data_IF_744214452451
#
_entry.id   IF_744214452451
#
_cell.length_a   1.000
_cell.length_b   1.000
_cell.length_c   1.000
_cell.angle_alpha   90.00
_cell.angle_beta   90.00
_cell.angle_gamma   90.00
#
_symmetry.space_group_name_H-M   'P 1'
#
loop_
_entity.id
_entity.type
_entity.pdbx_description
1 polymer ?
#
# COMPACT_ATOMS: atom_id res chain seq x y z
N UNK A 1 -9.53 -14.03 -7.01
CA UNK A 1 -10.57 -12.79 -6.01
C UNK A 1 -10.66 -11.51 -6.08
N UNK A 2 -10.56 -10.87 -7.03
CA UNK A 2 -9.73 -9.57 -7.35
C UNK A 2 -10.57 -8.50 -6.39
N UNK A 3 -10.35 -8.04 -5.29
CA UNK A 3 -10.94 -7.04 -4.61
C UNK A 3 -10.47 -5.72 -5.01
N UNK A 4 -11.20 -4.54 -5.81
CA UNK A 4 -11.03 -3.56 -6.22
C UNK A 4 -10.81 -2.63 -4.81
N UNK A 5 -9.85 -2.14 -4.68
CA UNK A 5 -9.51 -0.82 -3.27
C UNK A 5 -9.45 0.42 -3.55
N UNK A 6 -10.30 1.22 -3.97
CA UNK A 6 -10.22 2.35 -3.54
C UNK A 6 -9.85 3.61 -2.81
N UNK A 7 -8.33 3.28 -2.96
CA UNK A 7 -7.50 4.63 -1.88
C UNK A 7 -7.60 5.72 -2.15
N UNK A 8 -9.03 6.89 -1.28
CA UNK A 8 -8.61 7.82 -1.95
C UNK A 8 -7.91 8.77 -0.64
N UNK A 9 -6.78 9.85 -1.49
CA UNK A 9 -6.31 10.77 -0.50
C UNK A 9 -7.50 11.84 -0.12
N UNK A 10 -7.01 12.07 0.90
CA UNK A 10 -7.87 13.16 2.12
C UNK A 10 -6.33 14.09 2.55
N UNK A 11 -6.27 14.89 2.07
CA UNK A 11 -4.82 15.96 2.72
C UNK A 11 -5.78 17.73 3.18
N UNK A 12 -5.56 17.71 4.14
CA UNK A 12 -6.34 18.93 4.77
C UNK A 12 -5.52 20.43 4.83
N UNK A 13 -4.47 20.23 3.30
CA UNK A 13 -3.56 21.04 3.33
C UNK A 13 -3.65 21.44 1.94
N UNK A 14 -3.38 22.98 1.42
CA UNK A 14 -3.66 23.88 0.35
C UNK A 14 -2.65 23.18 -0.64
N UNK A 15 -2.00 21.99 -0.88
CA UNK A 15 -0.88 21.35 -1.28
C UNK A 15 -1.02 20.58 -2.84
N UNK A 16 -0.20 20.69 -3.78
CA UNK A 16 -0.28 19.60 -4.63
C UNK A 16 0.56 18.61 -4.36
N UNK A 17 -0.59 17.51 -4.48
CA UNK A 17 0.10 15.86 -4.12
C UNK A 17 0.55 14.93 -5.30
N UNK A 18 1.51 14.34 -4.87
CA UNK A 18 2.15 13.54 -5.99
C UNK A 18 1.75 12.45 -5.71
N UNK A 19 0.61 11.72 -5.58
CA UNK A 19 0.74 10.71 -4.60
C UNK A 19 0.70 9.23 -5.72
N UNK A 20 1.66 8.22 -4.73
CA UNK A 20 1.83 6.84 -5.13
C UNK A 20 1.10 6.07 -4.37
N UNK A 21 0.79 4.70 -4.74
CA UNK A 21 0.84 3.28 -3.82
C UNK A 21 2.16 2.79 -3.22
N UNK A 22 2.46 2.83 -2.23
CA UNK A 22 3.46 1.43 -1.61
C UNK A 22 3.02 0.21 -0.92
N UNK A 23 3.23 -0.62 -2.02
CA UNK A 23 2.47 -2.19 -0.97
C UNK A 23 3.80 -3.12 -0.48
N UNK A 24 4.04 -3.59 0.54
CA UNK A 24 4.89 -4.63 1.49
C UNK A 24 4.31 -5.76 1.75
N UNK A 25 4.76 -6.97 1.04
CA UNK A 25 4.92 -8.22 1.83
C UNK A 25 5.65 -8.35 2.71
N UNK A 26 4.95 -8.69 4.01
CA UNK A 26 5.27 -9.33 5.44
C UNK A 26 4.27 -10.81 5.83
N UNK A 27 5.67 -11.25 6.60
CA UNK A 27 5.39 -12.76 7.11
C UNK A 27 5.77 -12.27 8.48
N UNK A 28 4.30 -12.18 9.41
CA UNK A 28 4.78 -11.61 10.74
C UNK A 28 4.82 -10.00 10.97
N UNK A 29 6.33 -10.12 11.75
CA UNK A 29 6.37 -8.58 11.67
C UNK A 29 7.56 -8.08 10.31
N UNK A 30 8.17 -9.38 9.65
CA UNK A 30 9.10 -9.16 8.96
C UNK A 30 8.77 -8.38 7.62
N UNK A 31 9.15 -7.43 7.07
CA UNK A 31 9.26 -6.81 5.66
C UNK A 31 10.02 -7.98 4.50
N UNK A 32 9.30 -8.21 3.42
CA UNK A 32 10.06 -9.44 3.03
C UNK A 32 10.10 -8.22 1.45
N UNK A 33 9.14 -8.13 0.70
CA UNK A 33 9.27 -7.67 -0.76
C UNK A 33 8.67 -6.08 -0.87
N UNK A 34 8.92 -5.12 -1.41
CA UNK A 34 8.27 -4.01 -1.78
C UNK A 34 8.18 -3.77 -3.00
N UNK A 35 6.55 -3.26 -3.62
CA UNK A 35 6.34 -2.92 -5.00
C UNK A 35 6.10 -1.73 -4.62
N UNK A 36 5.61 -0.51 -5.59
CA UNK A 36 5.12 0.83 -5.72
C UNK A 36 4.56 1.01 -7.21
N UNK A 37 3.73 1.73 -7.47
CA UNK A 37 2.74 2.46 -8.47
C UNK A 37 4.36 3.60 -8.93
N UNK A 38 3.69 3.67 -10.36
CA UNK A 38 4.37 5.26 -10.42
C UNK A 38 3.76 6.49 -9.95
N UNK A 39 4.74 7.48 -9.62
CA UNK A 39 4.18 8.44 -8.85
C UNK A 39 3.18 9.69 -10.10
N UNK A 40 2.21 9.56 -9.53
CA UNK A 40 0.89 10.67 -10.39
C UNK A 40 1.74 12.24 -9.85
N UNK A 41 1.60 13.23 -10.85
CA UNK A 41 2.00 14.54 -10.50
C UNK A 41 0.17 15.52 -10.75
N UNK A 42 0.36 15.90 -9.60
CA UNK A 42 -0.32 17.10 -9.25
C UNK A 42 -2.15 16.41 -9.28
N UNK A 43 -2.17 15.69 -8.11
CA UNK A 43 -3.73 14.88 -8.46
C UNK A 43 -3.99 14.58 -6.86
N UNK A 44 -5.05 14.61 -6.69
CA UNK A 44 -6.02 14.46 -5.31
C UNK A 44 -6.81 12.84 -5.39
N UNK A 45 -7.07 12.36 -6.86
CA UNK A 45 -7.79 11.67 -7.38
C UNK A 45 -7.51 10.59 -8.36
N UNK A 46 -5.69 10.19 -7.95
CA UNK A 46 -5.09 8.91 -8.74
C UNK A 46 -5.97 7.81 -8.91
N UNK A 47 -5.72 7.60 -10.05
CA UNK A 47 -6.56 6.22 -10.68
C UNK A 47 -5.38 5.30 -11.36
N UNK A 48 -4.79 4.60 -10.77
CA UNK A 48 -3.55 3.61 -10.24
C UNK A 48 -3.52 2.36 -11.70
N UNK A 49 -4.70 1.99 -11.39
CA UNK A 49 -5.07 0.04 -12.17
C UNK A 49 -3.66 -0.56 -12.25
N UNK A 50 -3.09 -0.50 -11.43
CA UNK A 50 -2.03 -1.71 -11.25
C UNK A 50 -2.46 -2.90 -10.22
N UNK A 51 -1.54 -4.15 -11.10
CA UNK A 51 -1.74 -4.94 -10.49
C UNK A 51 -0.20 -5.72 -9.85
N UNK A 52 -0.61 -6.06 -8.43
CA UNK A 52 0.83 -6.56 -7.50
C UNK A 52 0.70 -7.98 -8.04
N UNK A 53 2.29 -8.89 -7.81
CA UNK A 53 1.60 -10.12 -7.74
C UNK A 53 3.00 -10.41 -6.73
N UNK A 54 2.68 -11.42 -5.79
CA UNK A 54 3.63 -11.72 -4.90
C UNK A 54 3.96 -12.96 -4.64
N UNK A 55 5.03 -13.78 -4.87
CA UNK A 55 5.14 -15.32 -4.57
C UNK A 55 5.51 -15.25 -2.57
N UNK A 56 4.44 -16.26 -2.80
CA UNK A 56 4.05 -16.58 -0.87
C UNK A 56 4.17 -18.00 -0.96
N UNK A 57 5.34 -18.35 -0.56
CA UNK A 57 5.79 -19.92 0.02
C UNK A 57 4.22 -20.27 0.99
N UNK A 58 3.80 -21.66 0.74
CA UNK A 58 2.66 -22.39 1.44
C UNK A 58 2.85 -22.13 2.94
N UNK A 59 4.46 -22.90 3.12
CA UNK A 59 4.60 -22.73 4.45
C UNK A 59 4.38 -21.47 5.39
N UNK A 60 4.33 -20.08 4.47
CA UNK A 60 4.01 -18.69 4.91
C UNK A 60 2.70 -17.88 4.70
N UNK A 61 1.85 -18.58 4.25
CA UNK A 61 0.89 -18.26 3.98
C UNK A 61 -0.02 -17.71 5.17
N UNK A 62 -0.31 -18.01 6.33
CA UNK A 62 -1.16 -18.10 7.48
C UNK A 62 -0.30 -16.48 8.28
N UNK A 63 1.02 -16.38 7.98
CA UNK A 63 1.62 -15.23 8.44
C UNK A 63 1.74 -14.08 7.61
N UNK A 64 1.05 -14.37 5.92
CA UNK A 64 0.92 -13.32 5.16
C UNK A 64 0.37 -12.42 5.33
N UNK A 65 0.87 -10.94 5.59
CA UNK A 65 0.20 -9.33 5.66
C UNK A 65 0.90 -8.67 4.62
N UNK A 66 -0.03 -7.83 3.90
CA UNK A 66 0.02 -6.99 2.96
C UNK A 66 -0.30 -5.24 3.78
N UNK A 67 0.84 -5.00 3.25
CA UNK A 67 0.76 -3.19 4.29
C UNK A 67 0.84 -2.22 2.69
N UNK A 68 -0.55 -2.30 2.46
CA UNK A 68 -0.83 -1.11 1.66
C UNK A 68 -0.60 0.01 2.03
N UNK A 69 0.21 1.54 1.39
CA UNK A 69 0.44 2.88 1.60
C UNK A 69 -0.40 3.94 0.60
N UNK A 70 -0.73 4.48 0.73
CA UNK A 70 -0.96 5.92 -0.29
C UNK A 70 -0.11 6.52 0.35
N UNK A 71 1.40 7.00 -0.07
CA UNK A 71 2.58 8.15 0.30
C UNK A 71 2.40 9.27 -0.72
N UNK A 72 2.53 10.53 -0.22
CA UNK A 72 3.00 11.87 -0.96
C UNK A 72 4.33 11.45 -1.23
N UNK A 73 4.73 12.04 -2.34
CA UNK A 73 5.76 12.34 -2.93
C UNK A 73 5.99 13.72 -2.69
N UNK A 74 7.30 13.92 -1.97
CA UNK A 74 8.06 15.72 -2.09
C UNK A 74 9.91 15.03 -2.70
N UNK A 75 10.00 16.23 -3.63
CA UNK A 75 10.89 16.24 -4.86
C UNK A 75 12.72 16.80 -3.70
N UNK A 76 11.72 17.43 -2.66
CA UNK A 76 13.03 17.91 -1.99
C UNK A 76 12.75 17.71 -0.40
N UNK A 77 11.61 17.07 0.46
CA UNK A 77 11.40 16.79 1.50
C UNK A 77 11.38 15.37 1.65
N UNK A 78 10.46 14.67 2.59
CA UNK A 78 10.62 13.32 3.15
C UNK A 78 9.03 12.72 2.30
N UNK A 79 9.06 11.91 1.74
CA UNK A 79 7.69 11.29 1.24
C UNK A 79 6.81 10.80 2.76
N UNK A 80 5.98 11.92 2.58
CA UNK A 80 4.72 11.76 3.71
C UNK A 80 3.46 10.69 3.72
N UNK A 81 3.47 10.28 4.66
CA UNK A 81 2.12 9.24 4.80
C UNK A 81 0.71 9.56 4.64
N UNK A 82 -0.38 9.49 3.30
CA UNK A 82 -1.43 9.67 3.56
C UNK A 82 -2.50 8.97 4.41
N UNK A 83 -2.08 7.72 4.07
CA UNK A 83 -2.90 6.73 4.75
C UNK A 83 -2.81 4.86 4.71
N UNK A 84 -2.73 4.34 5.46
CA UNK A 84 -2.49 3.23 4.78
C UNK A 84 -3.96 1.67 5.51
N UNK A 85 -3.45 0.71 4.91
CA UNK A 85 -4.32 -0.25 5.16
C UNK A 85 -3.07 -1.72 5.61
N UNK A 86 -3.94 -2.23 6.50
CA UNK A 86 -3.20 -3.50 6.10
C UNK A 86 -4.23 -4.90 5.82
N UNK A 87 -3.88 -5.70 4.96
CA UNK A 87 -4.57 -6.95 4.72
C UNK A 87 -4.12 -7.98 4.63
N UNK A 88 -5.32 -9.00 5.28
CA UNK A 88 -5.19 -10.42 5.15
C UNK A 88 -3.99 -10.67 6.64
N UNK A 89 -4.67 -10.11 7.65
CA UNK A 89 -4.60 -9.93 9.34
C UNK A 89 -4.96 -11.58 9.63
N UNK A 90 -3.95 -12.28 10.10
CA UNK A 90 -3.82 -13.37 10.63
C UNK A 90 -5.59 -13.75 11.61
N UNK A 91 -6.29 -14.64 10.80
CA UNK A 91 -7.73 -14.34 11.67
C UNK A 91 -6.85 -15.81 13.21
N UNK A 92 -7.18 -14.56 14.07
CA UNK A 92 -7.44 -15.51 15.04
C UNK A 92 -8.50 -16.69 16.08
N UNK A 93 -8.62 -16.78 15.05
CA UNK A 93 -10.02 -17.97 15.06
C UNK A 93 -9.05 -19.75 15.63
N UNK A 94 -9.23 -19.91 16.71
CA UNK A 94 -8.10 -21.00 16.52
C UNK A 94 -9.04 -22.51 15.80
N UNK A 95 -9.36 -22.74 14.69
CA UNK A 95 -10.00 -23.40 13.69
C UNK A 95 -8.90 -24.56 13.29
#
# INVERSE_FOLDING_TARGET
MYKHFYLTSVSSTFQINHPYVKVWLQFGEKRIEKRKTPIFNCTLNPVFNESFSFNVPWEKIRECSLDVMVMDFDNIGRNELIGRILLAEPCNCGC
#
